data_IF_191400198688
#
_entry.id   IF_191400198688
#
_cell.length_a   1.000
_cell.length_b   1.000
_cell.length_c   1.000
_cell.angle_alpha   90.00
_cell.angle_beta   90.00
_cell.angle_gamma   90.00
#
_symmetry.space_group_name_H-M   'P 1'
#
loop_
_entity.id
_entity.type
_entity.pdbx_description
1 polymer ?
#
# COMPACT_ATOMS: atom_id res chain seq x y z
N UNK A 1 -18.45 -0.37 17.97
CA UNK A 1 -17.73 -1.46 16.68
C UNK A 1 -16.76 -0.29 15.58
N UNK A 2 -16.00 0.18 15.58
CA UNK A 2 -14.58 0.62 14.31
C UNK A 2 -15.54 -0.58 13.30
N UNK A 3 -15.68 0.85 12.29
CA UNK A 3 -15.99 0.57 10.99
C UNK A 3 -14.62 0.00 10.35
N UNK A 4 -15.08 -0.54 9.18
CA UNK A 4 -13.63 -0.97 8.31
C UNK A 4 -13.77 0.20 7.22
N UNK A 5 -12.25 0.70 6.84
CA UNK A 5 -12.23 1.42 5.85
C UNK A 5 -11.78 0.92 4.41
N UNK A 6 -12.61 1.47 3.36
CA UNK A 6 -12.89 0.82 1.92
C UNK A 6 -11.73 2.15 1.36
N UNK A 7 -10.66 1.45 0.87
CA UNK A 7 -9.27 2.16 0.42
C UNK A 7 -9.43 2.16 -1.23
N UNK A 8 -9.67 2.53 -2.04
CA UNK A 8 -9.42 2.49 -3.65
C UNK A 8 -7.78 2.78 -4.02
N UNK A 9 -7.56 1.68 -4.49
CA UNK A 9 -5.87 2.05 -4.83
C UNK A 9 -5.95 1.91 -6.55
N UNK A 10 -5.03 3.19 -6.74
CA UNK A 10 -4.71 4.14 -7.88
C UNK A 10 -3.33 3.83 -8.32
N UNK A 11 -2.95 3.17 -9.68
CA UNK A 11 -1.85 3.11 -9.68
C UNK A 11 -1.37 4.35 -11.23
N UNK A 12 -0.59 5.28 -10.66
CA UNK A 12 0.10 6.38 -11.35
C UNK A 12 1.20 6.19 -12.04
N UNK A 13 0.81 6.31 -13.45
CA UNK A 13 2.19 6.58 -14.19
C UNK A 13 2.48 7.81 -15.23
N UNK A 14 3.04 8.42 -15.10
CA UNK A 14 3.39 9.64 -15.79
C UNK A 14 2.19 10.58 -15.71
N UNK A 15 1.78 10.41 -14.42
CA UNK A 15 0.44 11.72 -13.96
C UNK A 15 -0.55 10.99 -14.82
N UNK A 16 -0.65 10.03 -15.12
CA UNK A 16 -2.06 9.45 -15.90
C UNK A 16 -2.15 8.22 -14.95
N UNK A 17 -3.67 8.24 -14.28
CA UNK A 17 -4.32 6.93 -13.56
C UNK A 17 -4.22 5.67 -14.79
N UNK A 18 -3.49 4.40 -14.54
CA UNK A 18 -3.64 3.25 -15.32
C UNK A 18 -4.40 1.99 -14.74
N UNK A 19 -4.32 0.77 -15.39
CA UNK A 19 -5.32 -0.48 -14.94
C UNK A 19 -4.28 -1.51 -15.66
N UNK A 20 -3.35 -1.70 -15.38
CA UNK A 20 -2.92 -2.85 -15.64
C UNK A 20 -3.22 -4.49 -15.53
N UNK A 21 -3.00 -5.56 -16.41
CA UNK A 21 -3.35 -6.82 -16.31
C UNK A 21 -2.04 -7.37 -15.98
N UNK A 22 -1.70 -8.38 -14.66
CA UNK A 22 -0.70 -8.75 -14.05
C UNK A 22 0.72 -8.01 -15.07
N UNK A 23 0.41 -5.97 -14.16
CA UNK A 23 1.35 -5.53 -14.28
C UNK A 23 2.21 -4.83 -15.79
N UNK A 24 1.13 -5.49 -16.72
CA UNK A 24 1.09 -5.56 -18.24
C UNK A 24 -0.09 -4.65 -18.58
N UNK A 25 0.72 -4.14 -19.99
CA UNK A 25 -0.74 -4.23 -20.80
C UNK A 25 -1.48 -2.98 -20.21
N UNK A 26 -0.51 -1.79 -19.31
CA UNK A 26 -1.51 -0.34 -19.17
C UNK A 26 -2.48 0.28 -20.07
N UNK A 27 -3.25 0.17 -19.61
CA UNK A 27 -4.54 1.04 -20.54
C UNK A 27 -4.80 2.16 -19.33
N UNK A 28 -4.58 3.63 -19.91
CA UNK A 28 -4.91 4.31 -19.39
C UNK A 28 -6.73 4.87 -18.91
N UNK A 29 -6.83 4.99 -17.29
CA UNK A 29 -8.38 5.04 -17.05
C UNK A 29 -8.81 6.70 -17.08
N UNK A 30 -7.81 7.29 -16.60
CA UNK A 30 -8.24 8.75 -16.88
C UNK A 30 -7.53 9.59 -15.65
N UNK A 31 -7.94 10.29 -15.71
CA UNK A 31 -7.03 11.73 -14.29
C UNK A 31 -7.03 11.27 -13.10
N UNK A 32 -6.09 11.54 -12.44
CA UNK A 32 -5.66 11.41 -11.21
C UNK A 32 -6.83 12.21 -10.25
N UNK A 33 -6.48 13.45 -10.45
CA UNK A 33 -7.78 14.59 -9.66
C UNK A 33 -9.31 14.17 -9.65
N UNK A 34 -9.60 13.91 -10.85
CA UNK A 34 -11.14 13.59 -11.42
C UNK A 34 -11.06 11.77 -10.72
N UNK A 35 -10.34 11.19 -10.81
CA UNK A 35 -11.22 9.81 -10.04
C UNK A 35 -11.05 10.10 -8.70
N UNK A 36 -9.72 10.37 -8.36
CA UNK A 36 -9.38 11.09 -6.74
C UNK A 36 -10.87 12.04 -5.98
N UNK A 37 -11.31 12.85 -6.68
CA UNK A 37 -12.59 13.66 -6.48
C UNK A 37 -14.22 12.67 -6.99
N UNK A 38 -13.86 11.61 -7.81
CA UNK A 38 -15.13 10.76 -7.94
C UNK A 38 -14.97 9.73 -6.82
N UNK A 39 -13.78 9.36 -6.07
CA UNK A 39 -14.14 8.29 -5.37
C UNK A 39 -14.29 8.70 -3.92
N UNK A 40 -14.20 10.09 -3.83
CA UNK A 40 -14.54 11.23 -2.28
C UNK A 40 -15.64 11.16 -2.15
N UNK A 41 -16.84 11.77 -3.48
CA UNK A 41 -18.15 12.15 -3.52
C UNK A 41 -18.50 10.88 -3.28
N UNK A 42 -18.15 9.58 -3.81
CA UNK A 42 -18.80 8.30 -3.47
C UNK A 42 -18.36 7.45 -2.16
N UNK A 43 -17.85 8.40 -0.94
CA UNK A 43 -17.39 7.97 -0.07
C UNK A 43 -16.45 7.20 0.17
N UNK A 44 -15.67 6.68 -0.28
CA UNK A 44 -14.41 6.36 -0.28
C UNK A 44 -13.63 6.82 1.26
N UNK A 45 -13.32 5.89 2.13
CA UNK A 45 -12.79 6.10 3.44
C UNK A 45 -11.37 6.62 3.29
N UNK A 46 -10.45 6.31 2.62
CA UNK A 46 -9.30 6.76 1.93
C UNK A 46 -8.99 6.64 0.56
N UNK A 47 -7.65 7.19 -0.13
CA UNK A 47 -7.53 6.56 -1.42
C UNK A 47 -5.43 6.41 -1.21
N UNK A 48 -5.38 5.17 -1.96
CA UNK A 48 -3.64 4.90 -2.01
C UNK A 48 -3.47 5.32 -3.65
N UNK A 49 -2.47 6.13 -3.26
CA UNK A 49 -1.81 6.50 -5.24
C UNK A 49 -0.31 5.74 -5.21
N UNK A 50 -0.68 4.81 -6.15
CA UNK A 50 1.03 4.13 -6.55
C UNK A 50 1.49 4.90 -7.41
N UNK A 51 2.68 5.48 -7.36
CA UNK A 51 3.52 5.81 -8.63
C UNK A 51 4.40 5.20 -8.88
N UNK A 52 4.17 4.15 -9.91
CA UNK A 52 4.59 3.02 -10.78
C UNK A 52 5.92 3.05 -11.44
N UNK A 53 5.55 4.74 -11.80
CA UNK A 53 7.08 5.01 -12.83
C UNK A 53 7.70 5.85 -12.13
N UNK A 54 7.86 6.30 -10.72
CA UNK A 54 8.88 7.16 -10.03
C UNK A 54 9.69 5.10 -9.39
N UNK A 55 9.47 4.26 -8.95
CA UNK A 55 9.68 3.65 -8.36
C UNK A 55 10.78 2.65 -9.29
N UNK A 56 10.71 2.59 -10.85
CA UNK A 56 11.26 2.40 -12.25
C UNK A 56 12.74 3.30 -12.45
N UNK A 57 12.39 4.49 -12.53
CA UNK A 57 13.07 4.97 -13.21
C UNK A 57 13.82 6.24 -12.12
N UNK A 58 14.37 5.71 -10.51
CA UNK A 58 14.87 6.54 -9.49
C UNK A 58 14.45 8.10 -9.63
N UNK A 59 13.04 8.66 -10.13
CA UNK A 59 12.78 9.73 -10.53
C UNK A 59 11.50 10.39 -8.83
N UNK A 60 12.40 11.38 -8.62
CA UNK A 60 10.87 11.63 -7.61
C UNK A 60 9.22 11.96 -8.15
N UNK A 61 8.32 11.46 -7.39
CA UNK A 61 7.15 11.87 -7.92
C UNK A 61 6.81 13.02 -7.75
N UNK A 62 6.13 13.67 -8.63
CA UNK A 62 6.30 14.49 -9.34
C UNK A 62 5.18 15.78 -7.97
N UNK A 63 5.50 16.34 -7.02
CA UNK A 63 4.81 17.34 -5.93
C UNK A 63 3.43 17.80 -6.60
N UNK A 64 3.35 18.31 -7.75
CA UNK A 64 2.42 19.45 -8.55
C UNK A 64 0.75 18.15 -8.90
N UNK A 65 0.80 16.79 -9.02
CA UNK A 65 -0.50 16.48 -8.85
C UNK A 65 -0.76 16.07 -7.39
N UNK A 66 0.03 16.13 -6.35
CA UNK A 66 -0.31 15.56 -4.68
C UNK A 66 -0.74 16.72 -4.46
N UNK A 67 -0.45 17.69 -4.53
CA UNK A 67 -1.01 19.44 -4.29
C UNK A 67 -2.20 19.65 -5.23
N UNK A 68 -2.72 19.15 -6.56
CA UNK A 68 -3.73 19.17 -6.73
C UNK A 68 -4.70 18.08 -6.18
N UNK A 69 -4.66 16.87 -6.18
CA UNK A 69 -5.44 15.67 -5.44
C UNK A 69 -5.34 16.86 -4.33
N UNK A 70 -4.68 16.83 -3.18
CA UNK A 70 -5.01 17.61 -1.84
C UNK A 70 -6.16 18.94 -2.12
N UNK A 71 -5.94 19.84 -2.93
CA UNK A 71 -7.25 20.92 -3.05
C UNK A 71 -7.94 20.19 -3.38
N UNK A 72 -8.97 18.82 -3.95
CA UNK A 72 -10.07 18.69 -4.70
C UNK A 72 -10.90 17.48 -3.84
N UNK A 73 -10.42 16.87 -2.65
CA UNK A 73 -10.57 16.01 -1.86
C UNK A 73 -10.62 16.18 -0.70
N UNK A 74 -11.62 15.54 0.54
CA UNK A 74 -11.54 15.80 1.60
C UNK A 74 -11.50 14.70 2.73
N UNK A 75 -10.90 13.39 1.93
CA UNK A 75 -10.76 12.55 2.37
C UNK A 75 -9.13 11.84 2.59
N UNK A 76 -8.77 11.37 3.73
CA UNK A 76 -7.47 11.28 3.32
C UNK A 76 -6.75 10.58 2.35
N UNK A 77 -5.22 10.49 2.24
CA UNK A 77 -4.89 9.50 0.67
C UNK A 77 -3.40 9.62 1.59
N UNK A 78 -3.03 8.49 0.86
CA UNK A 78 -1.54 7.92 0.46
C UNK A 78 -1.05 7.98 -0.47
N UNK A 79 -0.05 8.00 -0.27
CA UNK A 79 1.41 8.04 -1.84
C UNK A 79 2.22 7.18 -1.49
N UNK A 80 2.13 6.26 -2.06
CA UNK A 80 3.54 4.96 -2.55
C UNK A 80 4.24 4.79 -3.73
N UNK A 81 5.43 4.63 -3.65
CA UNK A 81 6.29 4.82 -4.64
C UNK A 81 7.66 5.49 -4.83
N UNK A 82 8.66 4.90 -5.02
CA UNK A 82 10.28 6.33 -5.01
C UNK A 82 10.54 6.48 -3.62
N UNK A 83 10.07 6.35 -2.79
CA UNK A 83 10.20 7.06 -1.28
C UNK A 83 11.08 5.86 -0.73
N UNK A 84 12.56 6.93 -0.84
CA UNK A 84 14.06 6.08 -0.35
C UNK A 84 14.74 7.08 0.58
N UNK A 85 14.14 8.02 1.00
CA UNK A 85 14.57 9.16 1.77
C UNK A 85 13.95 9.78 2.44
N UNK A 86 14.43 10.43 3.77
CA UNK A 86 13.27 11.63 4.85
C UNK A 86 13.25 12.36 3.56
N UNK A 87 13.80 12.67 2.85
CA UNK A 87 13.56 14.39 1.95
C UNK A 87 12.47 14.23 1.13
N UNK A 88 12.65 12.98 0.46
CA UNK A 88 11.51 12.31 -0.89
C UNK A 88 9.74 12.20 0.14
N UNK A 89 10.50 11.56 1.24
CA UNK A 89 9.04 11.50 2.68
C UNK A 89 8.82 12.74 2.75
N UNK A 90 9.33 13.93 3.10
CA UNK A 90 8.81 15.28 3.56
C UNK A 90 8.26 15.87 2.39
N UNK A 91 9.04 16.07 1.12
CA UNK A 91 8.15 16.43 -0.42
C UNK A 91 6.99 16.24 -0.34
N UNK A 92 6.61 14.91 -0.19
CA UNK A 92 5.16 14.72 -0.45
C UNK A 92 4.16 14.65 0.66
N UNK A 93 4.60 14.49 1.72
CA UNK A 93 3.55 15.05 2.78
C UNK A 93 3.13 16.80 2.77
N UNK A 94 4.43 17.20 2.54
CA UNK A 94 4.30 18.73 2.52
C UNK A 94 3.49 19.01 1.19
N UNK A 95 3.53 18.17 0.33
CA UNK A 95 2.54 18.59 -0.89
C UNK A 95 1.21 18.24 -0.41
N UNK A 96 0.91 17.76 0.24
CA UNK A 96 -0.57 17.59 1.11
C UNK A 96 -1.34 15.98 1.46
N UNK A 97 0.16 15.18 0.88
CA UNK A 97 -0.46 13.63 1.34
C UNK A 97 -0.27 13.39 3.06
N UNK A 98 -1.53 12.80 3.27
CA UNK A 98 -1.77 12.34 4.80
C UNK A 98 -0.37 10.95 5.28
N UNK A 99 -0.29 10.07 4.54
CA UNK A 99 0.46 9.08 4.66
C UNK A 99 1.37 9.02 3.31
N UNK A 100 2.28 8.27 3.64
CA UNK A 100 3.48 7.40 2.70
C UNK A 100 3.47 6.10 2.89
N UNK A 101 3.59 5.29 1.74
CA UNK A 101 4.07 3.96 2.12
C UNK A 101 4.88 3.40 1.43
N UNK A 102 6.31 2.95 1.89
CA UNK A 102 7.55 2.22 1.90
C UNK A 102 6.88 0.62 1.57
N UNK A 103 7.83 0.03 0.42
CA UNK A 103 8.10 -1.62 0.54
C UNK A 103 9.44 -1.82 0.00
N UNK A 104 10.05 -1.72 -1.09
CA UNK A 104 11.44 -2.36 -1.18
C UNK A 104 12.37 -1.70 -0.35
N UNK A 105 12.46 0.19 -0.36
CA UNK A 105 13.30 0.38 0.20
C UNK A 105 13.34 0.75 1.79
N UNK A 106 12.41 -0.08 2.23
CA UNK A 106 12.00 -0.14 3.56
C UNK A 106 13.08 -1.65 3.97
N UNK A 107 12.45 -2.94 2.89
CA UNK A 107 13.25 -4.18 3.01
C UNK A 107 15.09 -4.17 2.78
N UNK A 108 15.16 -3.09 2.09
CA UNK A 108 16.82 -2.81 1.46
C UNK A 108 17.46 -2.00 2.80
N UNK A 109 16.87 -0.96 3.26
CA UNK A 109 16.91 -0.19 4.36
C UNK A 109 16.04 -0.19 5.50
N UNK A 110 15.65 -1.35 6.50
CA UNK A 110 15.09 -1.13 7.36
C UNK A 110 15.14 0.05 8.43
N UNK A 111 16.10 0.57 8.41
CA UNK A 111 16.13 2.17 9.48
C UNK A 111 15.31 3.03 9.02
N UNK A 112 15.62 2.94 7.78
CA UNK A 112 14.32 4.13 6.94
C UNK A 112 12.82 3.93 7.83
N UNK A 113 12.59 3.17 8.06
CA UNK A 113 11.13 2.46 8.78
C UNK A 113 11.06 3.93 10.10
N UNK A 114 12.41 3.59 10.78
CA UNK A 114 12.18 4.31 12.12
C UNK A 114 13.10 5.67 12.01
N UNK A 115 13.73 6.03 11.08
CA UNK A 115 14.02 7.85 10.73
C UNK A 115 12.57 8.17 10.43
N UNK A 116 11.72 7.59 9.38
CA UNK A 116 10.58 8.29 8.92
C UNK A 116 9.60 8.58 10.31
N UNK A 117 9.41 7.38 10.86
CA UNK A 117 8.13 7.44 12.12
C UNK A 117 8.76 8.41 13.02
N UNK A 118 10.36 8.35 13.51
CA UNK A 118 10.63 9.09 14.21
C UNK A 118 10.19 10.72 13.56
N UNK A 119 10.32 10.99 12.35
CA UNK A 119 10.34 12.41 11.92
C UNK A 119 9.22 12.84 11.48
N UNK A 120 8.11 12.29 10.97
CA UNK A 120 6.93 12.23 11.01
C UNK A 120 5.40 11.91 11.78
N UNK A 121 5.85 11.24 12.67
CA UNK A 121 5.08 10.46 13.36
C UNK A 121 4.25 9.03 13.19
N UNK A 122 4.56 7.85 13.24
CA UNK A 122 4.06 6.55 13.00
C UNK A 122 2.70 6.35 12.24
N UNK A 123 1.81 7.37 12.72
CA UNK A 123 0.90 7.62 11.89
C UNK A 123 0.71 8.42 10.36
N UNK A 124 1.86 8.59 9.88
CA UNK A 124 2.18 9.00 8.62
C UNK A 124 2.77 7.61 7.75
N UNK A 125 3.28 6.49 8.39
CA UNK A 125 4.21 5.41 8.10
C UNK A 125 3.53 4.21 7.65
N UNK A 126 3.01 4.25 6.21
CA UNK A 126 2.72 2.73 6.14
C UNK A 126 3.57 1.83 5.46
N UNK A 127 3.82 0.80 5.86
CA UNK A 127 4.75 0.03 4.98
C UNK A 127 3.95 -1.20 4.34
N UNK A 128 4.25 -1.95 3.05
CA UNK A 128 3.60 -2.19 2.17
C UNK A 128 4.55 -3.82 2.11
N UNK A 129 3.91 -4.79 2.22
CA UNK A 129 4.52 -5.92 1.71
C UNK A 129 3.86 -7.02 0.90
N UNK A 130 4.69 -7.35 -0.07
CA UNK A 130 4.12 -8.14 -1.15
C UNK A 130 4.79 -9.67 -0.53
N UNK A 131 3.47 -10.31 -0.48
CA UNK A 131 3.70 -11.49 0.45
C UNK A 131 3.49 -12.99 -0.90
N UNK A 132 4.21 -13.91 -1.50
CA UNK A 132 3.57 -15.05 -1.68
C UNK A 132 3.88 -16.10 -1.24
N UNK A 133 3.21 -17.18 -1.15
CA UNK A 133 3.07 -18.05 -0.25
C UNK A 133 3.92 -19.02 -1.41
N UNK A 134 5.05 -20.00 -1.43
CA UNK A 134 6.23 -20.79 -2.31
C UNK A 134 5.71 -21.97 -2.29
N UNK A 135 4.61 -22.50 -1.76
CA UNK A 135 4.16 -23.90 -1.07
C UNK A 135 4.69 -24.33 -0.16
N UNK A 136 4.95 -23.45 0.78
CA UNK A 136 5.24 -23.96 2.34
C UNK A 136 5.26 -22.82 3.51
N UNK A 137 6.13 -21.83 2.56
CA UNK A 137 5.95 -20.76 3.77
C UNK A 137 5.07 -19.46 3.08
N UNK A 138 4.58 -18.25 3.57
CA UNK A 138 4.48 -17.20 2.86
C UNK A 138 5.86 -16.14 3.37
N UNK A 139 6.31 -15.69 2.35
CA UNK A 139 7.59 -15.04 2.06
C UNK A 139 7.28 -13.46 1.47
N UNK A 140 7.95 -13.05 1.39
CA UNK A 140 8.56 -11.58 1.07
C UNK A 140 9.31 -11.44 -0.40
N UNK A 141 8.40 -10.67 -1.35
CA UNK A 141 8.87 -10.38 -2.53
C UNK A 141 9.44 -8.47 -2.27
N UNK A 142 10.63 -8.59 -3.31
CA UNK A 142 11.15 -7.20 -3.49
C UNK A 142 11.03 -6.76 -4.34
N UNK A 143 10.84 -5.35 -5.18
CA UNK A 143 11.02 -4.95 -6.38
C UNK A 143 10.06 -5.53 -7.61
N UNK A 144 8.28 -5.68 -6.86
CA UNK A 144 7.32 -6.24 -7.41
C UNK A 144 6.78 -5.61 -8.90
N UNK A 145 7.11 -4.38 -8.51
CA UNK A 145 6.51 -3.49 -9.92
C UNK A 145 6.98 -4.07 -11.24
N UNK A 146 8.04 -4.95 -11.44
CA UNK A 146 8.04 -5.71 -12.61
C UNK A 146 8.86 -7.35 -12.61
N UNK A 147 8.28 -8.28 -13.50
CA UNK A 147 8.79 -9.08 -13.41
C UNK A 147 10.14 -9.56 -13.55
N UNK A 148 10.64 -8.53 -13.91
CA UNK A 148 12.67 -8.68 -14.69
C UNK A 148 13.05 -8.47 -13.40
N UNK A 149 12.53 -7.77 -12.29
CA UNK A 149 13.25 -7.86 -11.54
C UNK A 149 13.08 -7.89 -9.85
N UNK A 150 11.71 -8.33 -9.85
CA UNK A 150 11.36 -9.06 -8.73
C UNK A 150 11.70 -10.01 -8.21
N UNK A 151 12.30 -10.17 -7.01
CA UNK A 151 12.89 -11.45 -6.35
C UNK A 151 12.50 -11.80 -4.88
N UNK A 152 12.50 -12.99 -4.42
CA UNK A 152 12.52 -13.37 -3.07
C UNK A 152 13.35 -13.03 -1.82
N UNK A 153 13.06 -12.25 -1.21
CA UNK A 153 13.83 -12.36 0.21
C UNK A 153 14.27 -12.78 0.75
N UNK A 154 13.56 -14.26 0.50
CA UNK A 154 13.68 -15.09 1.58
C UNK A 154 13.41 -14.85 3.48
N UNK A 155 13.05 -13.60 3.77
CA UNK A 155 12.44 -13.50 5.03
C UNK A 155 10.49 -13.43 4.81
N UNK A 156 10.58 -14.23 6.24
CA UNK A 156 9.49 -14.69 6.03
C UNK A 156 8.36 -13.25 6.29
N UNK A 157 7.00 -13.59 5.89
CA UNK A 157 6.17 -12.12 5.97
C UNK A 157 5.97 -11.74 7.45
N UNK A 158 5.47 -12.94 8.41
CA UNK A 158 5.30 -12.60 9.51
C UNK A 158 6.49 -12.10 10.32
N UNK A 159 7.72 -12.52 9.72
CA UNK A 159 9.19 -12.16 10.64
C UNK A 159 9.17 -10.44 10.59
N UNK A 160 9.20 -10.07 8.96
CA UNK A 160 9.07 -8.92 8.55
C UNK A 160 7.91 -7.80 8.78
N UNK A 161 7.25 -8.57 9.27
CA UNK A 161 5.68 -7.60 9.69
C UNK A 161 6.51 -7.48 11.08
N UNK A 162 6.99 -8.21 11.98
CA UNK A 162 7.34 -7.64 13.22
C UNK A 162 8.13 -6.55 13.43
N UNK A 163 9.16 -6.79 12.40
CA UNK A 163 10.38 -5.86 12.43
C UNK A 163 9.61 -4.52 12.16
N UNK A 164 8.72 -4.37 10.77
CA UNK A 164 8.25 -2.70 10.50
C UNK A 164 7.61 -2.41 11.67
N UNK A 165 6.75 -2.70 12.54
CA UNK A 165 5.91 -2.77 13.54
C UNK A 165 6.96 -1.80 14.82
N UNK A 166 7.95 -3.10 15.25
CA UNK A 166 9.00 -2.52 16.09
C UNK A 166 10.06 -1.18 15.42
N UNK A 167 10.23 -0.87 14.09
CA UNK A 167 10.34 0.31 13.78
C UNK A 167 9.97 1.15 13.75
N UNK A 168 8.82 0.85 13.73
CA UNK A 168 7.47 2.01 13.97
C UNK A 168 6.81 2.50 12.75
N UNK A 169 6.41 1.64 12.18
CA UNK A 169 5.16 1.37 11.09
C UNK A 169 3.58 1.56 11.19
N UNK A 170 3.01 2.51 11.32
CA UNK A 170 1.85 2.77 11.48
C UNK A 170 0.68 2.52 11.19
N UNK A 171 0.82 1.35 10.06
CA UNK A 171 -0.55 0.92 9.59
C UNK A 171 1.02 0.04 8.68
N UNK A 172 0.15 -1.47 8.00
CA UNK A 172 0.46 -2.69 7.37
C UNK A 172 -0.63 -2.95 6.07
N UNK A 173 0.07 -3.06 4.81
CA UNK A 173 -0.66 -3.50 3.63
C UNK A 173 -0.15 -4.55 3.43
N UNK A 174 -0.69 -5.83 3.42
CA UNK A 174 -0.37 -6.90 2.72
C UNK A 174 -1.65 -7.17 1.71
N UNK A 175 -0.07 -7.05 0.63
CA UNK A 175 -0.76 -7.66 -0.75
C UNK A 175 -0.19 -9.39 -0.60
N UNK A 176 -1.60 -9.60 -0.97
CA UNK A 176 -1.60 -10.82 -1.01
C UNK A 176 -1.21 -11.26 -2.37
N UNK A 177 -0.05 -11.50 -3.25
CA UNK A 177 0.70 -11.28 -4.57
C UNK A 177 -0.36 -12.76 -5.22
N UNK A 178 -0.57 -13.95 -4.82
CA UNK A 178 -0.94 -15.35 -4.92
C UNK A 178 -2.69 -15.15 -5.14
N UNK A 179 -3.08 -13.91 -5.08
CA UNK A 179 -4.62 -13.81 -5.37
C UNK A 179 -4.55 -12.25 -6.05
N UNK A 180 -3.51 -11.63 -6.55
CA UNK A 180 -3.86 -10.40 -6.82
C UNK A 180 -4.39 -10.61 -8.57
N UNK A 181 -5.28 -9.90 -8.78
CA UNK A 181 -5.94 -9.97 -9.84
C UNK A 181 -6.46 -11.15 -10.34
N UNK A 182 -6.83 -11.69 -9.37
CA UNK A 182 -7.64 -13.11 -9.59
C UNK A 182 -9.12 -13.03 -9.26
N UNK A 183 -9.20 -11.91 -8.54
CA UNK A 183 -10.81 -11.64 -8.28
C UNK A 183 -11.60 -12.53 -7.52
N UNK A 184 -11.13 -13.57 -6.67
CA UNK A 184 -11.63 -14.40 -6.34
C UNK A 184 -12.01 -14.57 -4.82
N UNK A 185 -11.59 -12.88 -4.17
CA UNK A 185 -11.56 -12.74 -2.33
C UNK A 185 -10.35 -13.10 -2.08
N UNK A 186 -10.23 -12.05 -0.54
CA UNK A 186 -9.00 -12.23 -0.25
C UNK A 186 -8.53 -13.30 0.59
N UNK A 187 -6.74 -13.81 0.85
CA UNK A 187 -6.26 -14.78 1.22
C UNK A 187 -6.80 -14.71 2.80
N UNK A 188 -8.10 -15.23 3.20
CA UNK A 188 -8.06 -15.01 4.58
C UNK A 188 -7.36 -16.03 5.16
N UNK A 189 -6.57 -17.29 4.91
CA UNK A 189 -5.34 -17.89 5.21
C UNK A 189 -4.28 -17.41 5.55
N UNK A 190 -3.52 -16.44 4.84
CA UNK A 190 -2.71 -15.81 4.96
C UNK A 190 -2.77 -14.87 6.25
N UNK A 191 -4.16 -14.05 6.18
CA UNK A 191 -4.40 -12.54 6.54
C UNK A 191 -5.04 -13.44 8.20
N UNK A 192 -5.31 -14.56 8.60
CA UNK A 192 -5.86 -15.22 9.66
C UNK A 192 -4.19 -15.25 10.65
N UNK A 193 -3.32 -15.91 9.77
CA UNK A 193 -1.80 -16.10 10.45
C UNK A 193 -1.36 -15.50 10.97
N UNK A 194 -0.86 -13.82 10.20
CA UNK A 194 -0.49 -12.88 10.63
C UNK A 194 -1.06 -11.74 11.75
N UNK A 195 -2.65 -12.29 12.23
CA UNK A 195 -3.16 -11.49 12.59
C UNK A 195 -2.99 -10.67 14.10
N UNK A 196 -2.72 -12.12 14.60
CA UNK A 196 -2.52 -12.25 16.00
C UNK A 196 -1.31 -11.23 16.20
N UNK A 197 -0.51 -11.06 15.47
CA UNK A 197 0.94 -10.65 15.49
C UNK A 197 0.98 -9.23 15.32
N UNK A 198 -0.15 -8.77 14.23
CA UNK A 198 -0.28 -7.22 13.80
C UNK A 198 -1.13 -6.61 14.70
N UNK A 199 -0.08 -5.45 15.30
CA UNK A 199 -0.59 -4.83 16.58
C UNK A 199 -1.13 -3.64 15.86
N UNK A 200 -0.94 -2.69 14.55
CA UNK A 200 -1.16 -1.99 13.71
C UNK A 200 -2.25 -2.23 12.85
N UNK A 201 -2.79 -1.25 12.39
CA UNK A 201 -4.03 -1.28 11.33
C UNK A 201 -3.90 -1.93 10.16
N UNK A 202 -4.32 -3.49 10.15
CA UNK A 202 -3.71 -4.13 9.03
C UNK A 202 -4.66 -3.95 8.01
N UNK A 203 -4.11 -3.44 6.14
CA UNK A 203 -5.29 -3.42 5.24
C UNK A 203 -4.70 -4.64 4.64
N UNK A 204 -5.52 -5.22 3.57
CA UNK A 204 -5.75 -6.53 3.09
C UNK A 204 -5.63 -6.33 1.54
N UNK A 205 -4.87 -6.32 0.75
CA UNK A 205 -4.72 -6.09 -0.82
C UNK A 205 -4.41 -7.25 -1.33
N UNK A 206 -5.39 -7.34 -2.45
CA UNK A 206 -5.46 -8.83 -3.36
C UNK A 206 -6.28 -9.66 -3.64
N UNK A 207 -6.98 -9.98 -4.87
CA UNK A 207 -7.99 -10.56 -4.56
C UNK A 207 -9.53 -10.09 -4.63
N UNK A 208 -9.59 -8.52 -4.32
CA UNK A 208 -10.61 -7.91 -4.18
C UNK A 208 -11.66 -8.34 -5.77
N UNK A 209 -12.77 -8.62 -5.78
CA UNK A 209 -13.50 -9.04 -7.34
C UNK A 209 -14.58 -8.09 -6.83
N UNK A 210 -15.66 -8.02 -6.25
CA UNK A 210 -17.08 -7.86 -5.82
C UNK A 210 -17.21 -6.98 -4.32
N UNK A 211 -18.17 -5.88 -4.82
CA UNK A 211 -18.68 -4.92 -4.13
C UNK A 211 -18.87 -5.91 -2.24
N UNK A 212 -19.59 -7.56 -2.59
CA UNK A 212 -19.61 -8.42 -1.64
C UNK A 212 -18.14 -8.48 -0.55
N UNK A 213 -17.14 -8.20 -1.27
CA UNK A 213 -16.24 -8.68 0.06
C UNK A 213 -15.67 -7.52 0.84
N UNK A 214 -16.45 -6.25 0.52
CA UNK A 214 -16.57 -5.06 1.22
C UNK A 214 -16.69 -5.61 2.57
N UNK A 215 -18.12 -6.60 2.61
CA UNK A 215 -18.92 -6.46 4.09
C UNK A 215 -18.53 -7.54 4.25
N UNK A 216 -16.88 -7.81 4.20
CA UNK A 216 -16.58 -9.16 4.96
C UNK A 216 -15.68 -8.92 5.76
N UNK A 217 -16.28 -9.09 7.33
CA UNK A 217 -16.14 -8.93 8.22
C UNK A 217 -14.48 -10.06 8.62
N UNK A 218 -13.66 -9.81 9.00
CA UNK A 218 -12.93 -9.93 9.32
C UNK A 218 -13.11 -10.51 10.91
N UNK A 219 -12.79 -12.08 11.32
CA UNK A 219 -13.26 -11.96 12.47
C UNK A 219 -12.09 -11.65 13.73
N UNK A 220 -13.46 -11.06 14.24
CA UNK A 220 -13.44 -9.93 15.26
C UNK A 220 -13.48 -10.66 16.29
N UNK A 221 -12.30 -11.55 16.82
CA UNK A 221 -12.69 -12.36 18.45
C UNK A 221 -13.27 -11.53 19.35
N UNK A 222 -14.64 -12.57 19.43
CA UNK A 222 -15.66 -12.11 20.08
C UNK A 222 -14.91 -13.15 21.33
N UNK A 223 -14.26 -12.37 22.34
CA UNK A 223 -13.58 -12.78 23.21
C UNK A 223 -14.00 -12.11 24.71
N UNK A 224 -14.82 -12.07 25.20
CA UNK A 224 -15.06 -11.87 26.62
C UNK A 224 -13.89 -10.53 27.50
#
# INVERSE_FOLDING_TARGET
MLTKRIIPCLDVKKGQVVKGIKFRNHKIIGDPVELAKKYSDDNADELVFYDIYSSVEDKSVSASWIENIAKNINIPFCVAGGITSREKASEILNSGADKISINTPALENPTLITDLAETFGSQCIVVGIDSFFNGTDYVVYAKTGSETTRYMTGIKTVDWLREAQDRGAGEVVLNCMNQDGVRKGYDIEQLNSIRDQCKVPLIASGGAGSVSYTHLTLPTKSGV
#
